data_IF_038384357812
#
_entry.id   IF_038384357812
#
_cell.length_a   1.000
_cell.length_b   1.000
_cell.length_c   1.000
_cell.angle_alpha   90.00
_cell.angle_beta   90.00
_cell.angle_gamma   90.00
#
_symmetry.space_group_name_H-M   'P 1'
#
loop_
_entity.id
_entity.type
_entity.pdbx_description
1 polymer ?
#
# COMPACT_ATOMS: atom_id res chain seq x y z
N UNK A 1 -45.29 15.03 79.71
CA UNK A 1 -44.14 14.14 79.35
C UNK A 1 -44.44 13.26 78.45
N UNK A 2 -43.94 13.80 76.96
CA UNK A 2 -44.29 13.45 75.68
C UNK A 2 -42.82 13.69 74.90
N UNK A 3 -42.03 12.52 74.61
CA UNK A 3 -40.88 12.76 74.27
C UNK A 3 -41.10 12.77 72.78
N UNK A 4 -40.89 13.30 71.59
CA UNK A 4 -40.88 13.45 70.24
C UNK A 4 -39.08 13.02 69.74
N UNK A 5 -39.34 11.63 69.54
CA UNK A 5 -38.19 10.86 68.55
C UNK A 5 -37.90 11.46 67.10
N UNK A 6 -37.20 12.21 67.21
CA UNK A 6 -36.49 12.54 65.95
C UNK A 6 -35.43 11.52 65.31
N UNK A 7 -36.45 11.13 64.02
CA UNK A 7 -35.77 10.02 63.25
C UNK A 7 -34.68 11.01 62.00
N UNK A 8 -33.48 10.62 62.62
CA UNK A 8 -32.05 11.41 61.98
C UNK A 8 -31.65 10.59 60.60
N UNK A 9 -32.50 11.18 59.75
CA UNK A 9 -32.38 10.89 57.92
C UNK A 9 -30.99 10.63 57.93
N UNK A 10 -30.12 9.93 57.57
CA UNK A 10 -28.57 10.18 57.51
C UNK A 10 -28.91 9.51 55.78
N UNK A 11 -28.72 11.06 54.77
CA UNK A 11 -28.35 10.26 53.56
C UNK A 11 -26.82 10.41 53.29
N UNK A 12 -26.76 9.10 52.48
CA UNK A 12 -25.22 8.74 52.01
C UNK A 12 -25.27 9.12 50.64
N UNK A 13 -24.50 10.13 50.51
CA UNK A 13 -24.10 10.74 49.40
C UNK A 13 -23.02 10.03 48.39
N UNK A 14 -23.35 9.13 47.37
CA UNK A 14 -22.69 8.58 47.12
C UNK A 14 -22.26 9.54 46.06
N UNK A 15 -20.85 9.84 46.39
CA UNK A 15 -19.89 10.76 45.23
C UNK A 15 -19.56 9.84 44.27
N UNK A 16 -19.90 9.41 43.19
CA UNK A 16 -19.69 8.79 42.09
C UNK A 16 -17.98 9.27 41.47
N UNK A 17 -16.95 9.34 41.98
CA UNK A 17 -15.46 9.57 41.37
C UNK A 17 -15.57 8.97 40.09
N UNK A 18 -16.15 9.59 38.96
CA UNK A 18 -15.79 9.44 37.78
C UNK A 18 -14.50 9.42 37.69
N UNK A 19 -13.45 8.49 37.68
CA UNK A 19 -12.53 7.96 36.70
C UNK A 19 -12.73 8.03 35.21
N UNK A 20 -11.87 9.41 34.28
CA UNK A 20 -11.68 9.36 33.33
C UNK A 20 -11.38 8.11 32.42
N UNK A 21 -12.12 7.69 31.83
CA UNK A 21 -12.05 6.21 30.65
C UNK A 21 -10.41 6.63 30.17
N UNK A 22 -9.20 6.31 30.51
CA UNK A 22 -7.94 6.87 30.02
C UNK A 22 -7.85 5.51 28.52
N UNK A 23 -7.74 6.59 27.27
CA UNK A 23 -7.09 6.22 25.91
C UNK A 23 -7.97 5.37 25.53
N UNK A 24 -8.90 5.14 24.56
CA UNK A 24 -9.21 4.63 23.60
C UNK A 24 -8.80 5.35 22.18
N UNK A 25 -8.27 4.86 20.88
CA UNK A 25 -7.94 5.87 20.07
C UNK A 25 -8.97 6.34 19.55
N UNK A 26 -9.38 7.64 19.18
CA UNK A 26 -10.37 7.62 18.46
C UNK A 26 -10.35 7.79 17.05
N UNK A 27 -10.91 6.42 16.38
CA UNK A 27 -10.59 5.87 15.15
C UNK A 27 -11.45 6.87 14.09
N UNK A 28 -12.29 8.12 14.42
CA UNK A 28 -12.15 8.77 13.02
C UNK A 28 -11.46 9.74 13.07
N UNK A 29 -10.94 10.38 13.87
CA UNK A 29 -9.53 11.24 14.05
C UNK A 29 -8.39 10.67 13.02
N UNK A 30 -8.01 9.54 13.85
CA UNK A 30 -6.95 8.76 13.19
C UNK A 30 -7.16 8.34 11.54
N UNK A 31 -8.67 8.12 11.09
CA UNK A 31 -8.50 7.95 9.88
C UNK A 31 -8.70 8.51 9.21
N UNK A 32 -9.13 10.37 9.45
CA UNK A 32 -8.88 11.50 9.10
C UNK A 32 -7.13 12.15 8.99
N UNK A 33 -6.56 12.01 10.07
CA UNK A 33 -5.24 11.85 9.89
C UNK A 33 -4.43 11.17 9.11
N UNK A 34 -4.68 9.95 8.22
CA UNK A 34 -3.99 8.96 7.89
C UNK A 34 -4.51 9.40 6.43
N UNK A 35 -6.07 9.60 5.86
CA UNK A 35 -6.48 9.78 4.35
C UNK A 35 -5.51 11.44 4.22
N UNK A 36 -5.37 12.43 5.21
CA UNK A 36 -4.84 13.45 4.86
C UNK A 36 -3.24 13.72 4.18
N UNK A 37 -2.71 12.48 4.90
CA UNK A 37 -1.22 12.05 4.42
C UNK A 37 -1.55 11.60 2.76
N UNK A 38 -2.26 11.48 2.08
CA UNK A 38 -2.55 11.43 0.90
C UNK A 38 -2.02 12.04 -0.01
N UNK A 39 -0.61 12.06 -0.63
CA UNK A 39 -0.16 12.73 -1.61
C UNK A 39 1.18 13.90 -0.95
N UNK A 40 1.40 13.84 0.14
CA UNK A 40 2.51 13.86 1.49
C UNK A 40 3.87 13.28 0.61
N UNK A 41 5.10 13.69 0.29
CA UNK A 41 6.45 13.53 0.11
C UNK A 41 6.66 12.88 1.34
N UNK A 42 7.13 12.12 1.39
CA UNK A 42 7.67 11.54 2.91
C UNK A 42 9.39 12.09 3.10
N UNK A 43 9.67 12.39 4.32
CA UNK A 43 10.96 12.83 4.60
C UNK A 43 11.91 11.65 4.75
N UNK A 44 13.26 12.17 4.99
CA UNK A 44 14.29 11.18 4.83
C UNK A 44 14.56 10.66 6.39
N UNK A 45 14.61 9.85 6.70
CA UNK A 45 14.01 9.03 7.94
C UNK A 45 15.27 8.18 7.48
N UNK A 46 16.15 8.01 8.55
CA UNK A 46 17.20 7.01 9.55
C UNK A 46 16.64 6.03 10.16
N UNK A 47 16.56 4.74 9.69
CA UNK A 47 16.33 3.56 10.01
C UNK A 47 17.71 2.43 10.47
N UNK A 48 17.30 1.33 11.21
CA UNK A 48 18.03 0.46 10.91
C UNK A 48 17.51 -1.08 11.00
N UNK A 49 17.67 -1.70 10.04
CA UNK A 49 17.44 -3.32 9.27
C UNK A 49 17.65 -4.44 10.59
N UNK A 50 17.15 -5.33 10.03
CA UNK A 50 17.48 -6.70 11.37
C UNK A 50 19.08 -7.34 11.05
N UNK A 51 19.75 -6.60 10.81
CA UNK A 51 21.04 -7.03 10.59
C UNK A 51 22.10 -5.52 10.67
N UNK A 52 21.20 -4.75 11.66
CA UNK A 52 22.20 -3.49 11.84
C UNK A 52 22.55 -2.60 10.73
N UNK A 53 21.86 -2.25 9.73
CA UNK A 53 22.74 -1.74 8.69
C UNK A 53 21.42 -0.47 9.35
N UNK A 54 21.83 0.64 8.83
CA UNK A 54 21.58 2.02 8.54
C UNK A 54 21.26 2.23 7.12
N UNK A 55 19.41 2.17 7.01
CA UNK A 55 18.69 2.80 6.12
C UNK A 55 17.57 3.77 5.92
N UNK A 56 18.30 4.29 5.60
CA UNK A 56 17.23 5.54 5.41
C UNK A 56 16.04 5.21 3.94
N UNK A 57 14.96 6.43 4.64
CA UNK A 57 14.00 6.03 3.37
C UNK A 57 13.77 6.26 2.18
N UNK A 58 14.63 7.42 1.83
CA UNK A 58 15.35 7.50 0.69
C UNK A 58 15.99 6.48 -0.52
N UNK A 59 16.78 5.82 0.35
CA UNK A 59 17.13 4.94 -0.27
C UNK A 59 16.19 3.47 -0.97
N UNK A 60 15.00 3.47 -0.12
CA UNK A 60 13.53 2.53 -1.10
C UNK A 60 12.99 3.34 -2.02
N UNK A 61 13.78 4.57 -2.56
CA UNK A 61 12.80 5.16 -3.48
C UNK A 61 13.49 4.40 -5.15
N UNK A 62 12.59 4.75 -6.40
CA UNK A 62 12.85 4.31 -7.42
C UNK A 62 11.87 2.98 -8.10
N UNK A 63 11.02 2.36 -6.65
CA UNK A 63 10.09 1.13 -6.78
C UNK A 63 9.06 1.85 -6.06
N UNK A 64 8.01 1.09 -6.09
CA UNK A 64 6.74 1.23 -5.06
C UNK A 64 7.22 0.63 -3.70
N UNK A 65 6.81 1.54 -3.02
CA UNK A 65 7.39 0.94 -1.09
C UNK A 65 5.91 0.81 -0.48
N UNK A 66 5.82 0.01 0.31
CA UNK A 66 4.73 -0.21 1.23
C UNK A 66 5.28 -0.64 2.10
N UNK A 67 4.44 0.06 3.38
CA UNK A 67 4.82 0.43 5.00
C UNK A 67 3.46 0.00 5.39
N UNK A 68 4.11 -0.77 6.61
CA UNK A 68 2.70 -1.28 7.37
C UNK A 68 3.87 -1.08 8.83
N UNK A 69 3.30 0.19 10.14
CA UNK A 69 3.78 0.23 11.47
C UNK A 69 3.58 -0.98 12.11
N UNK A 70 4.15 -1.90 13.04
CA UNK A 70 3.70 -2.98 14.05
C UNK A 70 4.70 -2.17 15.09
N UNK A 71 3.74 -3.22 16.08
CA UNK A 71 5.18 -3.54 17.17
C UNK A 71 5.67 -4.73 17.54
N UNK A 72 6.62 -5.13 18.11
CA UNK A 72 6.90 -6.31 18.20
C UNK A 72 6.62 -7.22 19.73
N UNK A 73 5.93 -6.60 20.44
CA UNK A 73 4.97 -7.33 21.73
C UNK A 73 3.58 -7.05 21.26
N UNK A 74 3.01 -6.84 20.37
CA UNK A 74 2.07 -7.36 19.93
C UNK A 74 1.34 -8.72 20.00
N UNK A 75 0.52 -9.89 20.74
CA UNK A 75 1.03 -10.80 20.64
C UNK A 75 -0.47 -11.82 19.68
N UNK A 76 -1.21 -10.42 19.60
CA UNK A 76 -2.44 -11.07 18.57
C UNK A 76 -3.13 -10.71 17.29
N UNK A 77 -2.77 -8.73 17.01
CA UNK A 77 -3.22 -8.93 16.28
C UNK A 77 -2.12 -8.06 15.55
N UNK A 78 -0.95 -8.03 15.17
CA UNK A 78 -0.08 -7.20 14.41
C UNK A 78 0.81 -8.75 13.84
N UNK A 79 0.80 -9.97 14.29
CA UNK A 79 0.95 -11.25 13.25
C UNK A 79 0.01 -11.66 12.82
N UNK A 80 -1.38 -11.33 12.65
CA UNK A 80 -2.18 -11.39 12.49
C UNK A 80 -2.37 -10.83 10.99
N UNK A 81 -1.93 -9.01 11.19
CA UNK A 81 -2.15 -8.41 10.16
C UNK A 81 -0.93 -8.40 9.44
N UNK A 82 0.17 -8.45 9.63
CA UNK A 82 1.60 -9.35 8.57
C UNK A 82 1.08 -10.46 8.05
N UNK A 83 0.55 -11.59 8.80
CA UNK A 83 0.40 -12.61 7.56
C UNK A 83 -0.62 -12.62 6.83
N UNK A 84 -1.66 -11.69 6.88
CA UNK A 84 -2.53 -10.84 5.53
C UNK A 84 -1.90 -10.21 4.73
N UNK A 85 -0.59 -9.47 4.81
CA UNK A 85 -0.07 -8.75 4.10
C UNK A 85 1.08 -9.51 3.20
N UNK A 86 1.57 -10.34 4.15
CA UNK A 86 2.50 -11.36 3.42
C UNK A 86 1.54 -12.08 2.23
N UNK A 87 0.29 -12.74 2.85
CA UNK A 87 -0.38 -13.26 1.83
C UNK A 87 -0.63 -12.36 0.32
N UNK A 88 -0.91 -11.45 0.72
CA UNK A 88 -1.51 -10.20 -0.33
C UNK A 88 0.22 -10.04 -1.08
N UNK A 89 1.22 -9.13 -0.44
CA UNK A 89 2.48 -9.55 -1.17
C UNK A 89 2.92 -10.24 -2.08
N UNK A 90 2.73 -11.76 -1.58
CA UNK A 90 2.53 -12.95 -2.36
C UNK A 90 1.71 -12.66 -3.56
N UNK A 91 0.67 -12.60 -3.76
CA UNK A 91 -0.05 -12.21 -4.43
C UNK A 91 0.17 -11.04 -6.12
N UNK A 92 0.88 -9.81 -5.38
CA UNK A 92 1.05 -8.79 -5.99
C UNK A 92 2.22 -9.23 -6.80
N UNK A 93 3.46 -10.50 -6.34
CA UNK A 93 4.76 -10.24 -6.99
C UNK A 93 4.60 -11.81 -8.00
N UNK A 94 3.02 -11.90 -7.67
CA UNK A 94 2.77 -13.27 -8.76
C UNK A 94 2.14 -12.32 -9.81
N UNK A 95 1.21 -11.32 -9.63
CA UNK A 95 0.50 -10.22 -10.83
C UNK A 95 1.92 -9.22 -11.42
N UNK A 96 3.05 -8.76 -10.74
CA UNK A 96 3.83 -8.07 -11.36
C UNK A 96 5.20 -8.47 -11.53
N UNK A 97 5.49 -9.41 -10.81
CA UNK A 97 7.08 -10.27 -11.04
C UNK A 97 7.56 -9.78 -9.79
N UNK A 98 8.51 -10.95 -9.21
CA UNK A 98 9.31 -10.56 -8.01
C UNK A 98 10.35 -9.49 -7.93
N UNK A 99 10.41 -8.52 -6.83
CA UNK A 99 11.26 -7.73 -6.66
C UNK A 99 11.02 -6.09 -7.34
N UNK A 100 9.59 -6.10 -7.95
CA UNK A 100 9.26 -5.07 -8.40
C UNK A 100 8.67 -3.69 -7.38
N UNK A 101 8.71 -3.87 -6.20
CA UNK A 101 8.17 -3.13 -5.26
C UNK A 101 8.91 -3.66 -3.93
N UNK A 102 9.20 -2.80 -2.71
CA UNK A 102 9.46 -3.11 -1.21
C UNK A 102 8.60 -3.20 -0.62
N UNK A 103 9.05 -3.97 0.72
CA UNK A 103 8.30 -3.78 1.86
C UNK A 103 8.90 -3.39 2.97
N UNK A 104 8.16 -2.10 3.75
CA UNK A 104 9.21 -2.05 5.18
C UNK A 104 8.00 -2.07 6.18
N UNK A 105 8.29 -3.25 7.07
CA UNK A 105 7.83 -3.21 8.79
C UNK A 105 8.70 -2.61 9.57
N UNK A 106 7.97 -1.43 10.15
CA UNK A 106 8.63 -0.37 10.95
C UNK A 106 8.18 -1.13 12.21
N UNK A 107 8.70 -1.07 13.71
CA UNK A 107 8.43 -0.96 14.71
C UNK A 107 7.96 0.38 15.36
N UNK A 108 6.83 0.76 16.46
CA UNK A 108 7.11 2.26 16.70
C UNK A 108 6.98 1.90 17.94
N UNK A 109 7.49 0.86 18.93
CA UNK A 109 7.35 0.67 20.35
C UNK A 109 8.54 0.69 21.02
N UNK A 110 9.37 1.76 20.76
CA UNK A 110 11.13 2.27 21.04
C UNK A 110 10.52 2.91 22.90
N UNK A 111 11.61 2.25 23.42
CA UNK A 111 13.16 1.38 23.14
C UNK A 111 12.69 0.18 22.48
N UNK A 112 11.98 -0.52 23.06
CA UNK A 112 11.44 -2.26 22.78
C UNK A 112 11.77 -2.98 21.14
N UNK A 113 10.83 -2.39 20.15
CA UNK A 113 11.25 -2.31 19.08
C UNK A 113 12.75 -2.25 18.31
N UNK A 114 14.08 -2.82 18.93
CA UNK A 114 15.26 -2.31 18.33
C UNK A 114 15.06 -3.53 17.04
N UNK A 115 16.26 -3.35 16.01
CA UNK A 115 16.65 -3.88 15.54
C UNK A 115 16.50 -5.71 15.83
N UNK A 116 17.03 -6.23 17.09
CA UNK A 116 17.14 -7.43 16.93
C UNK A 116 15.54 -8.02 17.34
N UNK A 117 14.69 -7.26 17.84
CA UNK A 117 13.10 -7.77 18.21
C UNK A 117 12.59 -7.68 16.80
N UNK A 118 12.76 -6.90 15.74
CA UNK A 118 12.26 -6.95 14.33
C UNK A 118 12.34 -8.27 13.39
N UNK A 119 13.57 -8.45 14.33
CA UNK A 119 14.71 -9.57 13.02
C UNK A 119 13.76 -10.93 14.12
N UNK A 120 13.66 -10.84 15.51
CA UNK A 120 12.88 -12.05 15.68
C UNK A 120 11.50 -12.10 14.99
N UNK A 121 10.84 -10.95 15.28
CA UNK A 121 9.38 -10.95 14.94
C UNK A 121 9.08 -10.99 13.24
N UNK A 122 9.62 -11.02 12.42
CA UNK A 122 10.33 -11.36 10.99
C UNK A 122 10.65 -13.18 10.75
N UNK A 123 11.19 -13.88 11.86
CA UNK A 123 11.49 -14.76 11.79
C UNK A 123 9.92 -15.69 12.45
N UNK A 124 9.30 -15.02 13.19
CA UNK A 124 7.95 -15.63 14.05
C UNK A 124 7.08 -15.67 12.95
N UNK A 125 7.09 -14.45 12.20
CA UNK A 125 6.04 -14.81 10.98
C UNK A 125 6.44 -15.04 9.70
N UNK A 126 7.95 -15.90 9.56
CA UNK A 126 7.92 -16.72 8.40
C UNK A 126 9.02 -16.18 7.24
N UNK A 127 9.22 -14.81 7.53
CA UNK A 127 9.34 -13.86 6.52
C UNK A 127 10.53 -13.39 6.41
N UNK A 128 11.34 -14.01 5.49
CA UNK A 128 12.68 -14.15 4.72
C UNK A 128 12.74 -13.54 3.06
N UNK A 129 11.73 -12.38 2.57
CA UNK A 129 11.89 -12.05 1.15
C UNK A 129 12.72 -11.35 1.54
N UNK A 130 13.84 -11.12 0.44
CA UNK A 130 14.72 -9.83 0.47
C UNK A 130 14.35 -8.62 0.01
N UNK A 131 13.65 -7.94 -1.10
CA UNK A 131 12.75 -6.76 -0.72
C UNK A 131 11.84 -6.67 0.74
N UNK A 132 11.62 -7.18 1.62
CA UNK A 132 11.05 -7.20 2.62
C UNK A 132 11.86 -6.84 3.73
N UNK A 133 12.62 -5.41 4.18
CA UNK A 133 12.96 -5.03 5.30
C UNK A 133 11.87 -5.16 6.64
N UNK A 134 12.45 -5.39 7.64
CA UNK A 134 12.00 -5.21 8.98
C UNK A 134 13.12 -3.75 9.55
N UNK A 135 12.24 -2.19 10.10
CA UNK A 135 13.08 -1.89 10.16
C UNK A 135 12.86 -1.25 11.75
N UNK A 136 13.70 -0.50 12.66
CA UNK A 136 13.72 0.00 13.70
C UNK A 136 13.99 1.71 13.40
N UNK A 137 13.37 2.73 13.93
CA UNK A 137 13.37 4.08 13.95
C UNK A 137 14.38 4.73 14.75
N UNK A 138 15.26 5.61 14.94
CA UNK A 138 15.93 6.34 15.73
C UNK A 138 14.81 7.05 16.41
N UNK A 139 14.64 7.42 17.72
CA UNK A 139 13.87 7.97 19.12
C UNK A 139 13.45 8.78 18.46
N UNK A 140 14.82 10.16 18.16
CA UNK A 140 13.99 11.19 17.82
C UNK A 140 13.34 11.34 16.15
N UNK A 141 13.41 10.58 15.56
CA UNK A 141 12.73 10.25 14.16
C UNK A 141 11.33 9.81 14.16
N UNK A 142 11.36 8.70 15.33
CA UNK A 142 9.80 7.97 14.70
C UNK A 142 8.95 9.34 15.34
N UNK A 143 8.34 10.11 15.87
CA UNK A 143 7.67 10.86 15.99
C UNK A 143 7.38 11.67 14.45
N UNK A 144 8.03 12.09 13.69
CA UNK A 144 8.13 13.00 12.90
C UNK A 144 7.26 11.69 11.57
N UNK A 145 8.10 10.56 11.71
CA UNK A 145 7.99 9.75 11.11
C UNK A 145 6.25 9.01 10.95
N UNK A 146 5.90 9.05 12.09
CA UNK A 146 4.57 8.58 11.84
C UNK A 146 3.63 9.93 11.77
N UNK A 147 3.96 10.82 12.18
CA UNK A 147 3.61 11.72 11.71
C UNK A 147 3.48 11.97 9.79
N UNK A 148 3.80 12.27 9.20
CA UNK A 148 4.38 11.95 7.54
C UNK A 148 3.40 10.92 7.81
N UNK A 149 3.17 10.04 7.70
CA UNK A 149 2.46 8.52 7.40
C UNK A 149 1.11 9.09 7.93
N UNK A 150 0.52 9.84 8.73
CA UNK A 150 -0.60 10.10 9.30
C UNK A 150 -1.11 8.79 10.34
N UNK A 151 -0.11 7.95 11.02
CA UNK A 151 -0.61 7.06 11.58
C UNK A 151 -0.42 7.43 13.10
N UNK A 152 -1.76 6.93 13.77
CA UNK A 152 -1.86 7.22 14.84
C UNK A 152 -2.06 6.02 15.89
N UNK A 153 -1.43 6.20 16.86
CA UNK A 153 -1.64 5.40 18.30
C UNK A 153 -1.77 5.54 19.68
N UNK A 154 -2.51 5.09 20.76
CA UNK A 154 -2.83 5.10 22.40
C UNK A 154 -1.92 4.23 22.52
N UNK A 155 -1.63 4.36 24.02
CA UNK A 155 -1.20 3.48 24.87
C UNK A 155 -2.47 3.26 25.74
N UNK A 156 -2.43 1.78 26.04
CA UNK A 156 -3.11 1.13 26.97
C UNK A 156 -3.41 0.16 28.01
N UNK A 157 -4.02 -0.30 28.93
CA UNK A 157 -3.32 -1.15 29.59
C UNK A 157 -3.33 -2.11 29.28
N UNK A 158 -3.60 -2.30 28.17
CA UNK A 158 -3.57 -3.98 27.14
C UNK A 158 -2.20 -4.41 26.15
N UNK A 159 -1.64 -2.67 26.08
CA UNK A 159 -0.88 -2.18 25.33
C UNK A 159 -0.77 -1.61 23.96
N UNK A 160 -0.87 -1.41 23.07
CA UNK A 160 -1.25 -0.08 21.90
C UNK A 160 -2.67 -0.04 21.27
N UNK A 161 -2.94 0.59 21.09
CA UNK A 161 -4.43 0.79 20.05
C UNK A 161 -3.83 1.22 19.13
N UNK A 162 -4.57 1.06 18.06
CA UNK A 162 -3.18 1.92 16.96
C UNK A 162 -4.15 1.04 15.36
N UNK A 163 -4.28 2.25 14.57
CA UNK A 163 -5.09 1.85 13.25
C UNK A 163 -4.29 0.93 12.49
N UNK A 164 -4.94 -0.42 12.06
CA UNK A 164 -4.46 -1.11 10.97
C UNK A 164 -4.40 -0.68 9.67
N UNK A 165 -3.33 -0.21 9.68
CA UNK A 165 -2.55 0.65 8.24
C UNK A 165 -1.75 0.18 7.44
N UNK A 166 -1.81 0.22 6.23
CA UNK A 166 -0.63 -0.46 4.90
C UNK A 166 -0.41 1.01 4.06
N UNK A 167 0.46 1.47 3.69
CA UNK A 167 0.68 2.91 3.07
C UNK A 167 1.67 2.07 2.02
N UNK A 168 1.13 2.60 1.24
CA UNK A 168 1.52 2.53 -0.72
C UNK A 168 2.28 3.65 -0.94
N UNK A 169 3.52 3.65 -1.06
CA UNK A 169 4.34 4.77 -1.63
C UNK A 169 4.64 4.72 -3.25
N UNK A 170 4.54 5.67 -3.78
CA UNK A 170 5.38 5.86 -5.01
C UNK A 170 6.46 5.91 -5.16
N UNK A 171 7.18 5.66 -6.60
CA UNK A 171 9.20 5.65 -6.39
C UNK A 171 9.54 6.69 -6.08
N UNK A 172 9.22 7.93 -6.20
CA UNK A 172 9.50 9.09 -5.86
C UNK A 172 9.53 9.24 -4.71
N UNK A 173 8.75 8.45 -3.50
CA UNK A 173 8.77 8.83 -1.99
C UNK A 173 7.36 9.54 -1.61
N UNK A 174 6.51 9.41 -2.43
CA UNK A 174 4.70 10.30 -1.64
C UNK A 174 3.88 9.47 -1.90
N UNK A 175 3.18 9.58 -0.70
CA UNK A 175 1.70 8.53 -0.23
C UNK A 175 1.13 8.19 -1.58
N UNK A 176 0.79 7.10 -2.05
CA UNK A 176 -0.04 6.92 -3.15
C UNK A 176 -1.64 6.83 -2.38
N UNK A 177 -1.38 5.65 -2.00
CA UNK A 177 -2.92 4.91 -0.84
C UNK A 177 -2.56 4.48 0.45
N UNK A 178 -3.87 4.77 1.37
CA UNK A 178 -3.55 4.22 2.25
C UNK A 178 -4.97 3.35 2.63
N UNK A 179 -4.24 1.92 3.05
CA UNK A 179 -5.25 0.47 3.10
C UNK A 179 -5.45 0.63 4.74
N UNK A 180 -6.48 -0.10 5.09
CA UNK A 180 -7.01 -0.13 6.02
C UNK A 180 -7.68 -1.55 6.68
N UNK A 181 -7.43 -1.74 7.88
CA UNK A 181 -8.15 -3.44 7.79
C UNK A 181 -7.31 -4.34 8.41
N UNK A 182 -7.65 -5.47 8.79
CA UNK A 182 -6.81 -6.81 9.34
C UNK A 182 -6.95 -7.50 7.72
N UNK A 183 -7.45 -7.48 7.04
CA UNK A 183 -6.95 -8.00 5.59
C UNK A 183 -6.89 -6.81 4.63
N UNK A 184 -5.51 -7.51 3.74
CA UNK A 184 -5.78 -6.99 2.36
C UNK A 184 -5.92 -7.66 1.05
N UNK A 185 -7.27 -7.22 0.60
CA UNK A 185 -7.79 -8.14 -0.15
C UNK A 185 -6.94 -7.64 -1.68
N UNK A 186 -6.84 -8.45 -2.58
CA UNK A 186 -6.05 -8.27 -3.69
C UNK A 186 -6.70 -7.01 -4.60
N UNK A 187 -7.73 -6.57 -4.98
CA UNK A 187 -7.97 -5.22 -5.33
C UNK A 187 -7.22 -4.15 -4.74
N UNK A 188 -7.76 -4.16 -3.44
CA UNK A 188 -7.21 -2.94 -2.90
C UNK A 188 -5.59 -2.72 -2.44
N UNK A 189 -5.06 -3.94 -2.21
CA UNK A 189 -3.57 -3.70 -2.42
C UNK A 189 -2.45 -4.17 -4.08
N UNK A 190 -3.05 -4.87 -4.81
CA UNK A 190 -2.38 -5.18 -6.13
C UNK A 190 -2.99 -4.52 -6.71
N UNK A 191 -3.92 -3.86 -7.14
CA UNK A 191 -4.50 -2.71 -8.18
C UNK A 191 -3.26 -1.52 -8.35
N UNK A 192 -3.41 -0.42 -7.03
CA UNK A 192 -1.88 0.35 -6.86
C UNK A 192 -1.22 0.09 -7.01
N UNK A 193 -0.59 -1.21 -6.91
CA UNK A 193 1.05 -1.20 -7.47
C UNK A 193 1.06 -1.71 -8.70
N UNK A 194 0.18 -2.25 -9.76
CA UNK A 194 0.09 -2.48 -10.89
C UNK A 194 -0.24 -1.25 -11.63
N UNK A 195 -0.96 -0.02 -11.13
CA UNK A 195 -1.01 1.13 -11.58
C UNK A 195 0.12 2.26 -11.06
N UNK A 196 0.62 2.16 -10.55
CA UNK A 196 2.32 3.07 -10.25
C UNK A 196 2.89 2.06 -10.95
N UNK A 197 3.14 0.85 -11.37
CA UNK A 197 4.15 0.08 -12.44
C UNK A 197 3.90 0.61 -13.73
N UNK A 198 2.53 0.26 -14.37
CA UNK A 198 2.25 0.79 -15.38
C UNK A 198 2.20 2.20 -15.99
N UNK A 199 2.14 3.10 -14.78
CA UNK A 199 2.83 4.69 -15.20
C UNK A 199 4.12 5.14 -14.85
N UNK A 200 5.21 4.09 -14.62
CA UNK A 200 6.06 4.02 -14.28
C UNK A 200 7.24 4.86 -15.44
N UNK A 201 8.03 5.84 -15.78
CA UNK A 201 9.00 6.03 -16.76
C UNK A 201 9.30 5.52 -17.58
N UNK A 202 9.53 4.77 -18.45
CA UNK A 202 10.32 3.89 -19.54
C UNK A 202 11.56 4.71 -20.23
N UNK A 203 12.51 3.89 -20.64
CA UNK A 203 13.55 4.21 -21.10
C UNK A 203 13.37 3.91 -23.07
N UNK A 204 13.34 5.30 -23.91
CA UNK A 204 13.24 5.18 -25.03
C UNK A 204 14.03 4.15 -25.27
N UNK A 205 13.65 3.09 -26.01
CA UNK A 205 13.79 1.97 -26.68
C UNK A 205 13.93 0.68 -26.24
N UNK A 206 13.06 0.32 -24.91
CA UNK A 206 13.05 -0.36 -24.11
C UNK A 206 11.73 -1.40 -24.58
N UNK A 207 11.96 -2.36 -25.56
CA UNK A 207 10.88 -3.14 -25.88
C UNK A 207 10.32 -3.96 -24.28
N UNK A 208 11.43 -4.65 -23.72
CA UNK A 208 11.57 -5.55 -22.91
C UNK A 208 10.05 -4.30 -22.31
N UNK A 209 10.15 -3.62 -21.26
CA UNK A 209 10.08 -3.11 -20.69
C UNK A 209 8.22 -1.83 -20.70
N UNK A 210 7.90 -2.01 -22.89
CA UNK A 210 7.20 -1.56 -23.22
C UNK A 210 6.01 -2.93 -23.16
N UNK A 211 6.41 -4.35 -23.29
CA UNK A 211 5.59 -5.18 -23.26
C UNK A 211 5.09 -5.37 -21.94
N UNK A 212 6.09 -5.05 -20.90
CA UNK A 212 5.36 -5.61 -19.93
C UNK A 212 4.50 -4.02 -19.03
N UNK A 213 4.50 -3.26 -19.04
CA UNK A 213 4.16 -2.09 -19.58
C UNK A 213 2.41 -2.25 -20.01
N UNK A 214 2.27 -2.71 -21.26
CA UNK A 214 0.98 -2.99 -21.78
C UNK A 214 0.67 -4.52 -21.28
N UNK A 215 1.22 -5.37 -20.27
CA UNK A 215 0.86 -6.65 -19.97
C UNK A 215 0.24 -6.32 -18.61
N UNK A 216 0.70 -5.18 -18.24
CA UNK A 216 -0.06 -4.58 -16.81
C UNK A 216 -1.11 -4.07 -17.24
N UNK A 217 -1.22 -3.27 -17.85
CA UNK A 217 -2.16 -2.40 -18.42
C UNK A 217 -3.42 -3.90 -18.66
N UNK A 218 -2.91 -4.78 -19.39
CA UNK A 218 -4.14 -5.75 -19.84
C UNK A 218 -4.54 -6.64 -18.83
N UNK A 219 -3.82 -6.48 -17.77
CA UNK A 219 -3.90 -7.41 -16.31
C UNK A 219 -5.25 -6.89 -15.64
N UNK A 220 -6.26 -7.97 -15.05
CA UNK A 220 -7.71 -7.34 -15.11
C UNK A 220 -7.89 -8.21 -14.05
N UNK A 221 -8.69 -7.97 -12.72
CA UNK A 221 -8.87 -8.92 -11.49
C UNK A 221 -10.20 -9.73 -12.20
N UNK A 222 -9.92 -10.67 -11.60
CA UNK A 222 -11.34 -11.58 -11.65
C UNK A 222 -12.00 -12.12 -10.07
N UNK A 223 -13.52 -11.55 -10.56
CA UNK A 223 -13.70 -11.88 -8.90
C UNK A 223 -14.20 -13.50 -8.55
N UNK A 224 -13.99 -14.51 -9.29
CA UNK A 224 -14.46 -15.63 -9.15
C UNK A 224 -13.47 -16.30 -8.74
N UNK A 225 -12.41 -16.03 -9.21
CA UNK A 225 -10.42 -16.84 -9.15
C UNK A 225 -10.48 -15.79 -7.63
N UNK A 226 -10.44 -14.48 -7.56
CA UNK A 226 -9.79 -13.72 -6.35
C UNK A 226 -7.98 -13.70 -6.43
N UNK A 227 -8.23 -13.98 -8.50
CA UNK A 227 -6.15 -13.50 -9.16
C UNK A 227 -6.60 -12.64 -10.18
N UNK A 228 -5.62 -12.11 -10.33
CA UNK A 228 -5.14 -11.27 -11.42
C UNK A 228 -4.73 -11.72 -12.45
N UNK A 229 -5.72 -11.89 -13.66
CA UNK A 229 -5.02 -12.64 -15.21
C UNK A 229 -4.74 -11.31 -16.05
N UNK A 230 -4.02 -11.93 -17.24
CA UNK A 230 -3.78 -11.23 -18.12
C UNK A 230 -5.04 -11.56 -19.04
N UNK A 231 -5.79 -10.16 -19.96
CA UNK A 231 -7.10 -10.35 -20.67
C UNK A 231 -6.24 -10.94 -22.09
N UNK A 232 -6.26 -11.65 -22.55
CA UNK A 232 -6.14 -12.06 -24.12
C UNK A 232 -6.65 -11.47 -25.11
N UNK A 233 -7.62 -11.26 -24.79
CA UNK A 233 -9.06 -10.63 -25.96
C UNK A 233 -8.58 -9.22 -25.80
N UNK A 234 -8.08 -8.25 -25.17
CA UNK A 234 -7.53 -6.92 -25.21
C UNK A 234 -6.26 -7.14 -26.15
N UNK A 235 -5.64 -8.35 -25.79
CA UNK A 235 -4.35 -8.32 -26.73
C UNK A 235 -4.35 -8.37 -28.20
N UNK A 236 -5.57 -9.52 -28.61
CA UNK A 236 -5.84 -9.92 -29.71
C UNK A 236 -6.40 -8.51 -30.18
N UNK A 237 -7.69 -7.86 -29.77
CA UNK A 237 -8.14 -6.47 -30.64
C UNK A 237 -7.03 -5.46 -30.70
N UNK A 238 -6.08 -5.56 -30.26
CA UNK A 238 -4.99 -4.51 -30.22
C UNK A 238 -4.25 -4.96 -31.63
N UNK A 239 -3.89 -6.26 -31.61
CA UNK A 239 -3.52 -6.52 -32.81
C UNK A 239 -4.13 -7.15 -33.90
N UNK A 240 -5.28 -7.45 -33.92
CA UNK A 240 -6.24 -7.13 -34.88
C UNK A 240 -6.46 -5.75 -35.09
N UNK A 241 -6.71 -4.45 -34.65
CA UNK A 241 -6.96 -3.20 -34.62
C UNK A 241 -5.30 -2.76 -35.67
N UNK A 242 -4.17 -3.21 -35.12
CA UNK A 242 -2.86 -2.90 -35.72
C UNK A 242 -3.10 -3.24 -36.87
N UNK A 243 -3.37 -4.33 -37.01
CA UNK A 243 -3.08 -5.20 -38.53
C UNK A 243 -4.15 -5.03 -39.76
N UNK A 244 -5.22 -4.22 -39.32
CA UNK A 244 -6.00 -3.71 -40.18
C UNK A 244 -5.59 -2.07 -40.35
N UNK A 245 -5.20 -1.45 -39.44
CA UNK A 245 -4.59 -0.15 -39.73
C UNK A 245 -3.26 -0.27 -40.15
N UNK A 246 -2.49 -1.31 -40.57
CA UNK A 246 -1.06 -1.29 -40.87
C UNK A 246 -1.08 -1.69 -42.43
N UNK A 247 -2.32 -2.28 -42.53
CA UNK A 247 -2.17 -3.43 -44.17
C UNK A 247 -3.59 -2.58 -44.84
N UNK A 248 -4.45 -2.57 -44.09
CA UNK A 248 -5.95 -2.51 -44.84
C UNK A 248 -5.91 -1.32 -45.30
N UNK A 249 -5.71 -0.26 -44.27
CA UNK A 249 -5.75 1.29 -45.31
C UNK A 249 -5.11 1.71 -46.04
N UNK A 250 -3.35 1.01 -46.33
CA UNK A 250 -2.52 0.80 -47.00
C UNK A 250 -3.03 0.48 -48.72
N UNK A 251 -4.06 -0.59 -48.02
CA UNK A 251 -4.39 -1.30 -49.75
C UNK A 251 -5.24 -0.89 -50.32
N UNK A 252 -6.48 -0.27 -49.31
CA UNK A 252 -7.42 0.61 -49.50
C UNK A 252 -6.78 2.48 -50.24
N UNK A 253 -6.10 2.62 -49.64
CA UNK A 253 -5.26 3.85 -50.43
C UNK A 253 -4.71 3.67 -51.65
N UNK A 254 -4.18 2.26 -52.04
CA UNK A 254 -3.49 1.85 -53.07
C UNK A 254 -4.14 1.39 -53.94
N UNK A 255 -5.57 0.88 -53.93
CA UNK A 255 -6.47 0.33 -54.93
C UNK A 255 -7.54 1.43 -55.14
N UNK A 256 -7.52 2.56 -54.26
CA UNK A 256 -8.39 4.09 -54.40
C UNK A 256 -7.48 4.81 -55.61
N UNK A 257 -6.08 4.31 -55.28
CA UNK A 257 -4.95 5.64 -56.01
C UNK A 257 -4.90 4.91 -57.51
N UNK A 258 -5.23 3.45 -57.51
CA UNK A 258 -5.25 2.80 -59.15
C UNK A 258 -6.64 2.66 -59.68
N UNK A 259 -7.56 3.02 -58.97
CA UNK A 259 -9.02 3.51 -59.92
C UNK A 259 -9.10 4.53 -60.12
N UNK A 260 -8.40 5.55 -59.38
CA UNK A 260 -8.46 7.20 -59.65
C UNK A 260 -7.46 7.01 -61.37
N UNK A 261 -6.57 6.50 -61.21
CA UNK A 261 -5.75 6.71 -62.20
C UNK A 261 -6.42 5.75 -63.49
N UNK A 262 -7.54 4.60 -63.44
CA UNK A 262 -7.53 4.54 -64.60
C UNK A 262 -9.17 5.00 -65.09
N UNK A 263 -9.89 6.24 -64.08
CA UNK A 263 -10.96 7.02 -64.63
C UNK A 263 -10.28 8.25 -65.13
N UNK A 264 -8.93 8.70 -65.15
CA UNK A 264 -8.49 9.58 -65.94
C UNK A 264 -7.33 9.13 -67.43
N UNK A 265 -8.09 8.92 -68.22
CA UNK A 265 -7.14 8.43 -69.47
C UNK A 265 -6.63 9.88 -69.89
N UNK A 266 -5.45 9.73 -70.37
CA UNK A 266 -4.60 10.65 -70.63
C UNK A 266 -5.36 11.67 -71.83
N UNK A 267 -6.00 12.86 -71.85
CA UNK A 267 -6.52 13.63 -73.08
C UNK A 267 -4.80 13.58 -73.49
N UNK A 268 -5.14 13.10 -74.78
CA UNK A 268 -3.59 13.27 -75.99
C UNK A 268 -4.41 13.16 -76.82
N UNK A 269 -4.10 14.37 -77.69
CA UNK A 269 -3.97 14.23 -78.96
C UNK A 269 -6.24 14.85 -79.70
#
# INVERSE_FOLDING_TARGET
>A
MSGKRGLSLIVLVLVAIAFPASGALDEKVALRSSQAAIGRELGDYRLVDSREREVRLSDLRGQPLIVNFIYTGCFQVCPTVTKALAIAVAEAERTVGPGKFRVATIGFNLPFDTPQAMKQFAKQQGISAPNWLFLSPQADTLPQLIADFGFSYEQTIAGFDHLLQASIVDANGRIYRQLYGDRFEAPQFVGPIVELLANAPRALGDVAGLYEQIRLLCTIYDPTSGKYRVNYAVVIEIIVGLSIFLVGIPVLIFEWRRRRRADHPAASG
#
